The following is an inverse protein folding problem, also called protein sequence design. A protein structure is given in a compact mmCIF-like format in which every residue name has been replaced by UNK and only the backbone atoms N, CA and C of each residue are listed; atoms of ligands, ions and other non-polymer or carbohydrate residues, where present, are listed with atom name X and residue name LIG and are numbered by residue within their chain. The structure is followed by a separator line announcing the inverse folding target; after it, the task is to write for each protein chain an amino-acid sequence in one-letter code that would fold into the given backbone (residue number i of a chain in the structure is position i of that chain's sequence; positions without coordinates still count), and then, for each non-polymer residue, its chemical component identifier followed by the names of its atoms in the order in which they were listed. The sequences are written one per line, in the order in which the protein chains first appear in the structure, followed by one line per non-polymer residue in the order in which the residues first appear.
data_IF_479775088732
#
_entry.id   IF_479775088732
#
_cell.length_a   1.000
_cell.length_b   1.000
_cell.length_c   1.000
_cell.angle_alpha   90.00
_cell.angle_beta   90.00
_cell.angle_gamma   90.00
#
_symmetry.space_group_name_H-M   'P 1'
#
loop_
_entity.id
_entity.type
_entity.pdbx_description
1 polymer ?
#
# COMPACT_ATOMS: atom_id res chain seq x y z
N UNK A 1 -12.88 -5.33 -7.62
CA UNK A 1 -11.61 -4.54 -8.07
C UNK A 1 -11.16 -3.90 -7.18
N UNK A 2 -9.55 -4.08 -6.81
CA UNK A 2 -9.14 -3.11 -5.58
C UNK A 2 -8.67 -1.95 -5.85
N UNK A 3 -9.12 -0.84 -4.79
CA UNK A 3 -8.69 0.80 -5.37
C UNK A 3 -7.27 0.54 -3.99
N UNK A 4 -6.27 1.51 -4.50
CA UNK A 4 -5.12 1.67 -3.48
C UNK A 4 -5.17 2.94 -3.28
N UNK A 5 -5.26 3.29 -1.97
CA UNK A 5 -4.92 4.61 -1.62
C UNK A 5 -3.58 4.50 -0.59
N UNK A 6 -2.45 6.01 -0.59
CA UNK A 6 -1.82 6.20 0.24
C UNK A 6 -2.06 6.48 1.41
N UNK A 7 -1.41 5.95 2.71
CA UNK A 7 -1.55 6.39 3.91
C UNK A 7 -0.28 6.76 4.85
N UNK A 8 -0.40 7.57 5.68
CA UNK A 8 0.39 7.68 6.37
C UNK A 8 0.74 7.38 7.86
N UNK A 9 1.79 6.86 8.31
CA UNK A 9 1.86 6.28 9.84
C UNK A 9 3.76 6.69 10.21
N UNK A 10 3.56 7.40 11.62
CA UNK A 10 4.55 7.04 12.44
C UNK A 10 5.44 5.91 12.78
N UNK A 11 6.10 5.74 11.97
CA UNK A 11 7.10 4.93 12.29
C UNK A 11 7.59 4.40 13.74
N UNK A 12 7.38 4.15 14.87
CA UNK A 12 7.80 3.88 16.60
C UNK A 12 9.13 3.54 16.62
N UNK A 13 10.07 3.20 15.61
CA UNK A 13 11.64 3.13 15.47
C UNK A 13 12.26 3.87 14.80
N UNK A 14 12.15 4.58 14.19
CA UNK A 14 12.47 5.32 12.92
C UNK A 14 12.42 6.91 13.30
N UNK A 15 11.84 7.18 14.48
CA UNK A 15 11.39 8.99 14.82
C UNK A 15 11.31 9.67 12.95
N UNK A 16 10.16 8.80 12.48
CA UNK A 16 9.71 9.56 11.23
C UNK A 16 8.45 8.85 10.77
N UNK A 17 7.83 9.68 9.84
CA UNK A 17 6.63 9.44 9.06
C UNK A 17 7.22 8.49 7.62
N UNK A 18 6.19 7.79 8.12
CA UNK A 18 6.15 6.44 6.63
C UNK A 18 4.76 6.27 5.95
N UNK A 19 5.13 6.07 4.73
CA UNK A 19 4.15 5.83 3.68
C UNK A 19 3.88 4.23 3.69
N UNK A 20 2.44 3.86 3.11
CA UNK A 20 1.95 2.98 3.09
C UNK A 20 0.93 2.58 1.82
N UNK A 21 0.11 1.81 1.73
CA UNK A 21 -0.56 1.34 0.63
C UNK A 21 -2.21 1.07 1.93
N UNK A 22 -3.31 1.39 1.38
CA UNK A 22 -4.45 0.56 1.83
C UNK A 22 -4.71 0.22 0.68
N UNK A 23 -5.32 -1.49 0.47
CA UNK A 23 -6.12 -1.52 -0.50
C UNK A 23 -7.14 -2.02 0.27
N UNK A 24 -8.70 -1.62 -0.62
CA UNK A 24 -9.88 -1.83 -0.10
C UNK A 24 -10.48 -2.37 -1.77
N UNK A 25 -11.65 -3.78 -1.46
CA UNK A 25 -11.95 -3.86 -2.21
C UNK A 25 -13.53 -3.22 -2.42
N UNK A 26 -13.94 -2.62 -3.66
CA UNK A 26 -14.95 -1.99 -3.48
C UNK A 26 -16.11 -2.89 -4.65
N UNK A 27 -16.41 -3.80 -4.00
CA UNK A 27 -17.36 -4.43 -4.64
C UNK A 27 -19.09 -3.81 -3.94
N UNK A 28 -19.70 -2.84 -4.56
CA UNK A 28 -20.81 -2.23 -4.06
C UNK A 28 -20.50 -1.00 -3.35
N UNK A 29 -21.26 -0.28 -2.79
CA UNK A 29 -21.11 1.00 -1.55
C UNK A 29 -20.26 0.72 -0.33
N UNK A 30 -20.16 -0.16 -0.08
CA UNK A 30 -19.55 -0.56 0.83
C UNK A 30 -18.04 -1.29 0.55
N UNK A 31 -16.95 -0.94 1.15
CA UNK A 31 -15.70 -1.56 0.96
C UNK A 31 -15.26 -2.72 1.97
N UNK A 32 -15.23 -3.99 1.08
CA UNK A 32 -15.76 -5.26 1.77
C UNK A 32 -14.55 -5.95 2.50
N UNK A 33 -13.43 -5.83 1.99
CA UNK A 33 -11.88 -6.12 2.58
C UNK A 33 -10.77 -4.89 2.32
N UNK A 34 -10.29 -5.07 3.50
CA UNK A 34 -9.18 -4.03 3.76
C UNK A 34 -7.51 -4.17 3.88
N UNK A 35 -6.91 -4.32 3.30
CA UNK A 35 -5.31 -5.21 3.37
C UNK A 35 -3.92 -3.66 3.47
N UNK A 36 -3.79 -3.44 4.58
CA UNK A 36 -2.78 -2.49 4.90
C UNK A 36 -1.32 -2.74 4.48
N UNK A 37 -0.71 -2.21 4.22
CA UNK A 37 0.56 -2.59 3.33
C UNK A 37 1.56 -1.28 4.39
N UNK A 38 1.79 -1.60 5.45
CA UNK A 38 2.77 -0.61 6.51
C UNK A 38 3.75 -0.44 5.93
N UNK A 39 4.67 0.51 5.75
CA UNK A 39 6.18 1.31 6.06
C UNK A 39 6.87 0.89 4.35
N UNK A 40 6.28 1.19 3.66
CA UNK A 40 6.64 1.02 2.20
C UNK A 40 7.91 1.78 1.91
N UNK A 41 7.77 3.17 2.41
CA UNK A 41 8.63 4.12 2.50
C UNK A 41 8.66 5.62 2.60
N UNK A 42 9.66 6.52 3.34
CA UNK A 42 9.66 7.53 4.11
C UNK A 42 9.20 8.39 2.53
N UNK A 43 9.70 8.05 1.32
CA UNK A 43 8.87 9.04 0.22
C UNK A 43 7.53 8.87 -0.13
N UNK A 44 6.84 9.70 0.35
CA UNK A 44 5.05 10.03 0.00
C UNK A 44 4.60 9.76 -1.25
N UNK A 45 5.71 10.31 -2.65
CA UNK A 45 5.72 10.76 -3.74
C UNK A 45 5.84 8.88 -4.61
N UNK A 46 7.05 8.66 -4.25
CA UNK A 46 7.12 7.23 -4.56
C UNK A 46 6.03 6.38 -4.26
N UNK A 47 5.62 6.73 -3.06
CA UNK A 47 4.33 5.71 -2.24
C UNK A 47 3.12 5.99 -3.67
N UNK A 48 2.92 7.27 -3.77
CA UNK A 48 2.18 7.86 -4.49
C UNK A 48 1.52 7.00 -5.99
N UNK A 49 3.18 6.98 -6.59
CA UNK A 49 3.00 6.45 -7.66
C UNK A 49 3.04 4.98 -7.89
N UNK A 50 3.31 4.79 -7.00
CA UNK A 50 3.02 2.65 -6.94
C UNK A 50 1.55 2.92 -6.71
N UNK A 51 0.97 3.36 -5.42
CA UNK A 51 -0.78 3.11 -5.40
C UNK A 51 -1.52 3.52 -7.11
N UNK A 52 -0.41 4.32 -7.32
CA UNK A 52 -1.20 4.83 -9.04
C UNK A 52 -1.08 4.07 -9.97
N UNK A 53 -0.30 3.50 -9.89
CA UNK A 53 0.38 1.86 -10.60
C UNK A 53 -0.39 0.74 -10.30
N UNK A 54 -0.60 0.33 -8.97
CA UNK A 54 -1.31 -0.37 -8.55
C UNK A 54 -3.34 -0.81 -8.57
N UNK A 55 -3.77 0.55 -9.09
CA UNK A 55 -4.88 0.79 -9.72
C UNK A 55 -5.11 0.75 -10.93
N UNK A 56 -3.79 0.85 -12.24
CA UNK A 56 -3.71 0.26 -13.23
C UNK A 56 -3.56 -0.92 -13.56
N UNK A 57 -3.80 -1.93 -12.22
CA UNK A 57 -3.56 -2.87 -12.57
C UNK A 57 -2.18 -3.52 -12.73
N UNK A 58 -1.02 -2.88 -12.56
CA UNK A 58 0.34 -3.48 -11.76
C UNK A 58 1.11 -2.61 -11.30
N UNK A 59 1.79 -2.89 -10.32
CA UNK A 59 1.68 -4.30 -9.73
C UNK A 59 0.14 -4.77 -8.74
N UNK A 60 0.12 -5.83 -8.84
CA UNK A 60 -0.89 -6.22 -7.65
C UNK A 60 -0.39 -6.55 -6.30
N UNK A 61 -1.57 -6.58 -5.12
CA UNK A 61 -1.68 -6.69 -4.19
C UNK A 61 -0.10 -7.59 -3.46
N UNK A 62 -0.24 -8.86 -4.48
CA UNK A 62 0.49 -9.53 -3.36
C UNK A 62 1.98 -9.52 -4.03
N UNK A 63 2.41 -8.72 -4.71
CA UNK A 63 3.55 -8.32 -5.70
C UNK A 63 4.01 -6.62 -4.82
N UNK A 64 3.10 -6.04 -4.62
CA UNK A 64 3.02 -5.27 -2.93
C UNK A 64 3.86 -5.92 -1.72
N UNK A 65 2.74 -6.70 -1.38
CA UNK A 65 3.27 -7.80 -0.11
C UNK A 65 5.14 -7.67 -0.16
N UNK A 66 5.35 -8.90 -1.34
CA UNK A 66 6.65 -9.30 -1.71
C UNK A 66 7.84 -8.19 -1.07
N UNK A 67 7.12 -6.90 -1.90
CA UNK A 67 8.50 -5.94 -1.90
C UNK A 67 8.66 -5.10 -0.19
N UNK A 68 7.24 -5.49 0.60
CA UNK A 68 7.77 -5.29 1.84
C UNK A 68 7.91 -6.13 2.46
N UNK A 69 7.64 -7.71 2.46
CA UNK A 69 8.08 -8.79 3.35
C UNK A 69 9.66 -9.16 2.87
N UNK A 70 10.32 -8.50 1.87
CA UNK A 70 11.94 -9.07 0.87
C UNK A 70 11.74 -10.68 0.53
N UNK A 71 10.26 -11.05 -0.20
CA UNK A 71 10.50 -12.05 -1.02
C UNK A 71 11.39 -12.66 -0.47
N UNK A 72 11.09 -13.38 1.03
CA UNK A 72 11.28 -14.80 1.31
C UNK A 72 10.82 -15.70 0.83
N UNK A 73 11.00 -17.27 -0.21
CA UNK A 73 10.78 -18.20 -0.75
C UNK A 73 10.57 -19.02 0.33
#
# INVERSE_FOLDING_TARGET
MYQFEVIERYHPFLAGKSYGILAKTCDGCIPQELVLIPNISHDRKWVARLAKACNQNQPGVMDLLDLVTGGQP
#
